data_IF_813886423538
#
_entry.id   IF_813886423538
#
_cell.length_a   1.000
_cell.length_b   1.000
_cell.length_c   1.000
_cell.angle_alpha   90.00
_cell.angle_beta   90.00
_cell.angle_gamma   90.00
#
_symmetry.space_group_name_H-M   'P 1'
#
loop_
_entity.id
_entity.type
_entity.pdbx_description
1 polymer ?
#
# COMPACT_ATOMS: atom_id res chain seq x y z
N UNK A 1 -38.71 -23.27 15.77
CA UNK A 1 -37.73 -22.86 15.99
C UNK A 1 -37.04 -23.40 15.11
N UNK A 2 -36.16 -22.29 14.46
CA UNK A 2 -34.82 -22.44 13.61
C UNK A 2 -33.77 -22.75 13.75
N UNK A 3 -33.64 -23.62 13.50
CA UNK A 3 -31.99 -24.37 13.62
C UNK A 3 -31.24 -23.54 12.99
N UNK A 4 -30.32 -23.31 13.69
CA UNK A 4 -29.02 -22.33 13.01
C UNK A 4 -28.11 -23.78 12.00
N UNK A 5 -27.64 -23.43 10.56
CA UNK A 5 -27.40 -24.38 9.91
C UNK A 5 -25.54 -23.96 10.43
N UNK A 6 -24.86 -25.28 10.50
CA UNK A 6 -23.61 -24.97 10.89
C UNK A 6 -22.59 -25.27 9.11
N UNK A 7 -21.92 -24.32 8.90
CA UNK A 7 -21.22 -24.62 7.63
C UNK A 7 -19.96 -24.66 8.20
N UNK A 8 -18.72 -25.33 7.37
CA UNK A 8 -17.19 -24.66 7.42
C UNK A 8 -17.16 -24.12 6.37
N UNK A 9 -16.16 -22.82 6.49
CA UNK A 9 -15.36 -22.41 5.62
C UNK A 9 -14.25 -22.71 5.50
N UNK A 10 -13.10 -22.63 4.74
CA UNK A 10 -11.54 -22.58 4.65
C UNK A 10 -11.58 -21.12 4.23
N UNK A 11 -10.99 -20.39 5.10
CA UNK A 11 -10.62 -18.93 4.40
C UNK A 11 -8.90 -19.13 4.06
N UNK A 12 -8.72 -18.11 3.07
CA UNK A 12 -7.86 -18.40 2.42
C UNK A 12 -7.88 -16.98 1.82
N UNK A 13 -6.61 -15.99 2.23
CA UNK A 13 -6.29 -14.94 1.62
C UNK A 13 -6.52 -14.63 0.00
N UNK A 14 -7.03 -13.27 -0.68
CA UNK A 14 -7.23 -13.28 -1.58
C UNK A 14 -5.94 -12.79 -2.13
N UNK A 15 -5.46 -12.54 -2.95
CA UNK A 15 -4.57 -11.68 -3.89
C UNK A 15 -4.99 -10.31 -4.85
N UNK A 16 -5.21 -9.45 -3.89
CA UNK A 16 -5.75 -7.85 -3.96
C UNK A 16 -4.77 -6.78 -3.07
N UNK A 17 -4.78 -5.39 -4.20
CA UNK A 17 -4.10 -4.40 -3.86
C UNK A 17 -5.70 -3.87 -3.18
N UNK A 18 -6.36 -3.39 -2.41
CA UNK A 18 -7.53 -2.97 -1.63
C UNK A 18 -7.50 -1.11 -1.65
N UNK A 19 -6.30 -0.40 -1.45
CA UNK A 19 -6.28 0.92 -1.80
C UNK A 19 -5.00 1.04 -2.29
N UNK A 20 -4.44 2.02 -3.58
CA UNK A 20 -3.60 3.14 -3.56
C UNK A 20 -4.31 4.31 -3.79
N UNK A 21 -3.35 5.15 -2.79
CA UNK A 21 -3.81 6.62 -2.53
C UNK A 21 -2.65 7.08 -2.56
N UNK A 22 -2.33 8.40 -2.74
CA UNK A 22 -1.66 9.48 -3.18
C UNK A 22 -2.20 10.76 -2.32
N UNK A 23 -1.19 11.45 -1.15
CA UNK A 23 -1.43 12.49 -0.47
C UNK A 23 -0.53 13.31 -1.10
N UNK A 24 -0.78 14.48 -1.46
CA UNK A 24 0.26 15.33 -2.10
C UNK A 24 0.22 16.86 -0.91
N UNK A 25 1.32 16.95 -0.78
CA UNK A 25 1.42 18.11 0.12
C UNK A 25 0.83 17.97 1.70
N UNK A 26 0.88 16.67 1.94
CA UNK A 26 0.32 16.00 3.48
C UNK A 26 0.50 16.80 4.46
N UNK A 27 -0.57 17.52 5.79
CA UNK A 27 -0.36 17.91 6.75
C UNK A 27 0.62 17.53 7.49
N UNK A 28 1.87 18.44 8.46
CA UNK A 28 3.03 17.96 8.76
C UNK A 28 2.18 16.96 10.36
N UNK A 29 1.12 17.42 10.52
CA UNK A 29 0.75 16.63 12.00
C UNK A 29 0.26 14.71 11.35
N UNK A 30 0.48 14.67 10.29
CA UNK A 30 -0.13 13.49 9.84
C UNK A 30 1.78 12.85 9.83
N UNK A 31 2.64 13.30 9.27
CA UNK A 31 3.70 12.63 9.56
C UNK A 31 4.24 12.82 10.91
N UNK A 32 3.44 13.05 11.92
CA UNK A 32 3.79 13.48 13.77
C UNK A 32 2.76 12.00 14.07
N UNK A 33 1.65 11.77 13.52
CA UNK A 33 0.71 10.53 13.75
C UNK A 33 1.34 9.30 13.55
N UNK A 34 2.13 9.34 12.20
CA UNK A 34 2.94 8.38 11.68
C UNK A 34 4.24 7.74 12.31
N UNK A 35 4.16 8.94 13.19
CA UNK A 35 6.29 8.43 13.80
C UNK A 35 7.06 8.90 12.50
N UNK A 36 6.71 9.86 11.88
CA UNK A 36 7.79 10.03 10.65
C UNK A 36 8.10 11.71 10.99
N UNK A 37 8.74 11.93 11.98
CA UNK A 37 8.85 13.16 12.76
C UNK A 37 9.85 14.20 12.02
N UNK A 38 11.08 13.15 11.24
CA UNK A 38 12.16 13.75 11.20
C UNK A 38 12.57 13.24 9.23
N UNK A 39 10.69 13.41 8.62
CA UNK A 39 10.71 13.14 7.13
C UNK A 39 9.80 13.96 6.80
N UNK A 40 10.08 15.30 6.45
CA UNK A 40 8.74 15.95 5.58
C UNK A 40 9.07 15.92 4.22
N UNK A 41 7.92 15.19 3.32
CA UNK A 41 8.42 15.11 2.27
C UNK A 41 6.84 16.01 1.40
N UNK A 42 6.77 15.87 -0.10
CA UNK A 42 5.50 16.74 -0.41
C UNK A 42 4.51 15.43 -0.84
N UNK A 43 5.16 14.05 -0.70
CA UNK A 43 4.26 13.34 -0.82
C UNK A 43 3.70 12.06 0.16
N UNK A 44 2.90 11.83 0.35
CA UNK A 44 2.92 10.30 0.71
C UNK A 44 2.43 9.24 0.28
N UNK A 45 2.75 8.01 -0.49
CA UNK A 45 2.08 6.86 -0.89
C UNK A 45 1.70 5.78 0.33
N UNK A 46 0.05 5.55 -0.06
CA UNK A 46 -0.63 4.78 0.72
C UNK A 46 -1.17 3.40 -0.45
N UNK A 47 -0.53 1.94 0.45
CA UNK A 47 -0.85 1.07 -0.60
C UNK A 47 -1.79 0.03 0.87
N UNK A 48 -2.57 -1.18 0.77
CA UNK A 48 -2.94 -1.75 1.66
C UNK A 48 -3.47 -2.96 0.76
N UNK A 49 -2.46 -4.30 1.00
CA UNK A 49 -2.18 -5.31 0.33
C UNK A 49 -2.85 -6.91 1.16
N UNK A 50 -3.34 -7.26 0.32
CA UNK A 50 -3.68 -9.10 0.59
C UNK A 50 -2.88 -9.68 -0.26
N UNK A 51 -2.20 -10.83 0.00
CA UNK A 51 -2.31 -11.08 1.80
C UNK A 51 -0.91 -10.53 2.26
N UNK A 52 -0.76 -9.84 3.26
CA UNK A 52 0.18 -8.68 4.05
C UNK A 52 1.63 -8.92 3.71
N UNK A 53 2.11 -10.31 3.55
CA UNK A 53 3.36 -10.62 3.26
C UNK A 53 4.07 -9.86 2.04
N UNK A 54 3.04 -9.70 0.74
CA UNK A 54 3.51 -8.58 -0.31
C UNK A 54 3.28 -7.11 -0.41
N UNK A 55 3.24 -6.68 1.18
CA UNK A 55 3.97 -5.59 1.62
C UNK A 55 5.68 -5.12 0.79
N UNK A 56 6.90 -6.43 1.57
CA UNK A 56 7.69 -6.59 1.54
C UNK A 56 8.24 -6.00 0.09
N UNK A 57 7.60 -7.13 -0.98
CA UNK A 57 7.82 -7.13 -2.33
C UNK A 57 7.31 -6.04 -2.90
N UNK A 58 6.24 -5.30 -2.81
CA UNK A 58 5.70 -3.56 -3.03
C UNK A 58 6.79 -2.82 -2.92
N UNK A 59 7.19 -2.89 -1.39
CA UNK A 59 8.36 -1.95 -1.35
C UNK A 59 9.56 -1.77 -1.99
N UNK A 60 10.01 -3.19 -2.20
CA UNK A 60 11.20 -3.04 -2.94
C UNK A 60 11.04 -2.98 -4.29
N UNK A 61 10.03 -2.91 -5.10
CA UNK A 61 9.45 -2.54 -6.10
C UNK A 61 9.68 -1.33 -6.38
N UNK A 62 9.03 -0.65 -5.59
CA UNK A 62 8.48 0.98 -5.50
C UNK A 62 10.28 1.82 -5.32
N UNK A 63 11.11 1.04 -4.35
CA UNK A 63 12.41 1.39 -4.09
C UNK A 63 13.61 1.42 -5.20
N UNK A 64 12.97 0.39 -6.02
CA UNK A 64 13.87 0.08 -7.63
C UNK A 64 13.50 0.96 -8.43
N UNK A 65 12.06 1.84 -8.21
CA UNK A 65 11.50 2.65 -9.57
C UNK A 65 11.61 4.00 -9.07
N UNK A 66 11.55 4.54 -8.47
CA UNK A 66 11.93 5.89 -8.28
C UNK A 66 12.73 6.32 -6.69
N UNK A 67 13.49 7.22 -6.53
CA UNK A 67 13.91 8.02 -5.29
C UNK A 67 12.76 8.36 -4.26
N UNK A 68 12.62 7.34 -3.73
CA UNK A 68 11.53 7.42 -2.57
C UNK A 68 12.57 6.90 -1.08
N UNK A 69 11.38 7.06 -0.10
CA UNK A 69 11.91 6.68 1.09
C UNK A 69 10.61 5.88 1.68
N UNK A 70 10.91 4.89 2.73
CA UNK A 70 9.89 3.76 3.24
C UNK A 70 9.89 4.60 4.45
N UNK A 71 8.63 4.97 4.50
CA UNK A 71 7.88 5.52 6.14
C UNK A 71 7.54 4.48 6.62
N UNK A 72 7.23 3.32 6.14
CA UNK A 72 6.51 2.45 7.00
C UNK A 72 6.21 1.08 6.19
N UNK A 73 6.52 -0.35 6.40
CA UNK A 73 6.00 -1.23 6.08
C UNK A 73 5.29 -2.58 6.77
N UNK A 74 4.46 -2.57 6.86
CA UNK A 74 3.43 -4.05 7.72
C UNK A 74 2.94 -5.00 7.14
N UNK A 75 3.81 -6.05 7.70
CA UNK A 75 3.80 -7.74 6.85
C UNK A 75 2.49 -8.30 7.32
N UNK A 76 1.75 -7.56 8.92
CA UNK A 76 1.04 -8.11 9.37
C UNK A 76 -0.63 -7.95 8.87
N UNK A 77 -0.54 -5.97 8.35
CA UNK A 77 -1.65 -5.76 8.63
C UNK A 77 -1.62 -5.49 6.87
N UNK A 78 -0.23 -5.62 5.55
CA UNK A 78 -0.90 -5.14 4.34
C UNK A 78 -0.47 -3.58 4.14
N UNK A 79 -0.08 -3.11 5.47
CA UNK A 79 -0.22 -1.31 5.19
C UNK A 79 1.43 -1.06 4.64
N UNK A 80 1.36 -0.26 3.92
CA UNK A 80 2.62 0.59 3.86
C UNK A 80 2.28 1.91 3.07
N UNK A 81 3.66 2.89 3.61
CA UNK A 81 3.48 4.31 3.80
C UNK A 81 5.06 4.46 2.97
N UNK A 82 5.28 5.00 1.73
CA UNK A 82 6.02 5.63 0.86
C UNK A 82 6.05 6.64 1.42
N UNK A 83 7.45 7.48 0.95
CA UNK A 83 7.49 9.00 1.36
C UNK A 83 8.22 9.78 -0.15
N UNK A 84 7.98 10.76 -0.66
CA UNK A 84 8.87 11.47 -1.66
C UNK A 84 8.34 12.46 -2.25
N UNK A 85 8.96 13.09 -3.23
CA UNK A 85 7.96 13.82 -4.24
C UNK A 85 6.93 13.36 -5.26
N UNK A 86 6.29 14.15 -5.20
CA UNK A 86 4.60 13.32 -5.94
C UNK A 86 4.58 13.06 -7.17
N UNK A 87 6.04 13.11 -8.23
CA UNK A 87 5.99 12.58 -9.44
C UNK A 87 6.36 11.33 -8.57
N UNK A 88 7.68 11.03 -7.85
CA UNK A 88 8.42 9.88 -7.96
C UNK A 88 7.41 8.89 -6.97
N UNK A 89 6.36 9.64 -5.92
CA UNK A 89 5.29 8.33 -5.43
C UNK A 89 4.41 7.99 -6.63
N UNK A 90 4.18 8.70 -7.42
CA UNK A 90 3.25 8.66 -8.61
C UNK A 90 3.95 6.95 -9.84
N UNK A 91 5.31 7.58 -9.43
CA UNK A 91 5.87 6.10 -10.80
C UNK A 91 5.64 5.28 -9.72
N UNK A 92 6.23 5.44 -8.56
CA UNK A 92 6.59 4.25 -7.69
C UNK A 92 5.27 3.36 -7.55
N UNK A 93 4.05 4.15 -7.05
CA UNK A 93 2.80 3.15 -7.29
C UNK A 93 2.30 2.58 -8.37
N UNK A 94 2.22 3.90 -9.23
CA UNK A 94 2.14 2.43 -10.85
C UNK A 94 2.84 1.29 -12.02
N UNK A 95 3.92 1.70 -10.71
CA UNK A 95 4.99 0.08 -11.49
C UNK A 95 4.64 -0.89 -10.28
N UNK A 96 4.39 -0.51 -9.10
CA UNK A 96 3.83 -1.38 -8.01
C UNK A 96 2.37 -2.32 -8.42
N UNK A 97 1.43 -0.84 -8.68
CA UNK A 97 0.24 -1.94 -8.87
C UNK A 97 -0.12 -2.87 -10.36
N UNK A 98 1.23 -2.46 -11.20
CA UNK A 98 1.60 -2.69 -12.47
C UNK A 98 1.50 -4.55 -12.21
N UNK A 99 3.13 -4.42 -11.74
CA UNK A 99 3.96 -5.28 -11.33
C UNK A 99 2.93 -6.36 -10.59
N UNK A 100 2.17 -6.21 -9.61
CA UNK A 100 1.01 -6.76 -8.92
C UNK A 100 0.03 -7.17 -9.57
N UNK A 101 -0.09 -6.59 -10.51
CA UNK A 101 -1.29 -6.68 -11.91
C UNK A 101 -1.09 -7.90 -12.67
N UNK A 102 0.10 -7.71 -13.46
CA UNK A 102 0.88 -8.32 -14.13
C UNK A 102 1.50 -9.50 -13.97
N UNK A 103 2.58 -9.46 -13.20
CA UNK A 103 3.51 -10.33 -12.35
C UNK A 103 2.79 -11.53 -11.74
N UNK A 104 2.03 -11.31 -10.75
CA UNK A 104 1.02 -12.04 -9.66
C UNK A 104 -0.29 -12.20 -9.94
N UNK A 105 -1.00 -11.44 -10.81
CA UNK A 105 -2.41 -11.40 -11.06
C UNK A 105 -3.18 -10.81 -9.65
N UNK A 106 -2.46 -9.74 -8.76
CA UNK A 106 -3.67 -9.33 -8.42
C UNK A 106 -4.94 -8.35 -8.88
N UNK A 107 -5.50 -8.44 -8.25
CA UNK A 107 -6.79 -7.56 -8.24
C UNK A 107 -6.00 -6.28 -7.84
N UNK A 108 -6.19 -5.16 -8.22
CA UNK A 108 -5.66 -3.24 -8.20
C UNK A 108 -6.89 -2.66 -8.40
N UNK A 109 -6.33 -1.52 -7.43
CA UNK A 109 -7.64 -0.64 -7.86
C UNK A 109 -7.11 0.76 -8.77
N UNK A 110 -8.06 1.65 -8.74
CA UNK A 110 -7.41 2.67 -9.57
C UNK A 110 -6.52 3.39 -8.68
N UNK A 111 -5.37 4.25 -8.67
CA UNK A 111 -4.69 5.36 -7.92
C UNK A 111 -5.17 6.22 -7.92
N UNK A 112 -5.58 6.57 -6.68
CA UNK A 112 -6.50 7.99 -5.82
C UNK A 112 -5.15 8.47 -5.89
N UNK A 113 -5.90 10.12 -5.26
CA UNK A 113 -5.13 11.52 -5.28
C UNK A 113 -5.94 12.24 -4.27
N UNK A 114 -5.42 13.39 -3.63
CA UNK A 114 -6.28 14.26 -2.31
C UNK A 114 -4.54 15.14 -2.81
#
# INVERSE_FOLDING_TARGET
>A
MNILERKIFESVPGKQVTLAHIIANPDDRIFEKLGLNDEKYHAIGILTITPPEVAIIAVDIAKKTAPIKIGFVDRFSGSVFILGDVSAIQSAMEQVVTSLRDLMQFSVPKITRT
#
